data_IF_497114799331
#
_entry.id   IF_497114799331
#
_cell.length_a   1.000
_cell.length_b   1.000
_cell.length_c   1.000
_cell.angle_alpha   90.00
_cell.angle_beta   90.00
_cell.angle_gamma   90.00
#
_symmetry.space_group_name_H-M   'P 1'
#
loop_
_entity.id
_entity.type
_entity.pdbx_description
1 polymer ?
#
# COMPACT_ATOMS: atom_id res chain seq x y z
N UNK A 1 -11.53 1.64 -34.59
CA UNK A 1 -10.53 0.63 -34.58
C UNK A 1 -10.77 -0.70 -33.67
N UNK A 2 -11.13 -1.63 -34.65
CA UNK A 2 -12.01 -3.01 -33.54
C UNK A 2 -11.36 -3.57 -32.25
N UNK A 3 -9.50 -2.88 -31.83
CA UNK A 3 -8.68 -3.54 -31.25
C UNK A 3 -8.51 -4.99 -31.18
N UNK A 4 -8.96 -5.66 -32.06
CA UNK A 4 -8.66 -7.06 -31.90
C UNK A 4 -7.63 -7.77 -31.37
N UNK A 5 -6.68 -8.56 -30.77
CA UNK A 5 -6.02 -8.69 -30.81
C UNK A 5 -5.22 -9.90 -32.03
N UNK A 6 -3.78 -9.57 -32.37
CA UNK A 6 -3.93 -10.16 -34.00
C UNK A 6 -2.52 -10.89 -33.76
N UNK A 7 -1.89 -10.94 -32.44
CA UNK A 7 -0.60 -11.23 -32.14
C UNK A 7 -0.54 -11.67 -30.39
N UNK A 8 -0.13 -12.66 -30.20
CA UNK A 8 0.13 -12.91 -28.86
C UNK A 8 1.19 -13.91 -28.44
N UNK A 9 1.84 -13.83 -26.99
CA UNK A 9 3.25 -14.83 -26.93
C UNK A 9 2.69 -15.87 -25.94
N UNK A 10 3.16 -17.00 -25.96
CA UNK A 10 3.11 -18.19 -25.66
C UNK A 10 3.15 -18.18 -24.21
N UNK A 11 3.65 -16.99 -23.32
CA UNK A 11 3.80 -16.62 -22.16
C UNK A 11 2.43 -16.21 -21.84
N UNK A 12 1.70 -15.03 -22.50
CA UNK A 12 0.08 -14.44 -21.82
C UNK A 12 -0.84 -15.47 -22.70
N UNK A 13 -0.48 -16.79 -23.40
CA UNK A 13 -1.67 -17.81 -23.62
C UNK A 13 -1.46 -18.72 -22.42
N UNK A 14 -0.23 -18.84 -21.62
CA UNK A 14 -0.65 -19.89 -20.73
C UNK A 14 -0.98 -19.29 -19.08
N UNK A 15 -0.50 -17.96 -19.26
CA UNK A 15 -1.14 -16.99 -17.87
C UNK A 15 -2.61 -16.53 -17.91
N UNK A 16 -2.97 -17.07 -19.18
CA UNK A 16 -4.55 -16.68 -19.18
C UNK A 16 -5.12 -18.28 -18.89
N UNK A 17 -4.37 -19.26 -19.29
CA UNK A 17 -5.39 -20.28 -19.58
C UNK A 17 -5.47 -20.81 -20.70
N UNK A 18 -5.07 -20.58 -22.03
CA UNK A 18 -5.19 -20.69 -23.00
C UNK A 18 -3.94 -22.06 -23.78
N UNK A 19 -4.98 -22.81 -24.44
CA UNK A 19 -3.66 -24.14 -24.51
C UNK A 19 -2.70 -23.91 -25.95
N UNK A 20 -3.41 -22.30 -27.07
CA UNK A 20 -2.55 -22.23 -28.11
C UNK A 20 -2.89 -20.40 -28.31
N UNK A 21 -2.10 -19.68 -29.06
CA UNK A 21 -2.28 -18.76 -29.60
C UNK A 21 -4.05 -18.38 -30.23
N UNK A 22 -3.77 -19.30 -31.05
CA UNK A 22 -5.11 -19.36 -32.04
C UNK A 22 -6.46 -19.66 -31.33
N UNK A 23 -6.16 -20.22 -30.12
CA UNK A 23 -7.50 -20.30 -29.05
C UNK A 23 -7.76 -19.14 -28.80
N UNK A 24 -6.71 -18.29 -28.51
CA UNK A 24 -6.85 -17.08 -26.94
C UNK A 24 -7.53 -15.85 -28.21
N UNK A 25 -6.62 -16.02 -29.50
CA UNK A 25 -7.33 -14.87 -30.76
C UNK A 25 -9.11 -14.73 -30.80
N UNK A 26 -9.11 -16.13 -31.16
CA UNK A 26 -10.47 -16.38 -31.10
C UNK A 26 -11.38 -16.27 -30.26
N UNK A 27 -10.81 -16.53 -29.42
CA UNK A 27 -11.40 -16.03 -27.98
C UNK A 27 -11.58 -14.62 -27.78
N UNK A 28 -10.86 -14.28 -27.63
CA UNK A 28 -11.17 -12.36 -27.14
C UNK A 28 -10.80 -11.93 -28.69
N UNK A 29 -11.80 -12.25 -29.64
CA UNK A 29 -12.41 -11.99 -30.64
C UNK A 29 -13.10 -10.36 -30.77
N UNK A 30 -13.46 -10.07 -29.12
CA UNK A 30 -13.78 -9.09 -28.40
C UNK A 30 -13.25 -8.76 -27.18
N UNK A 31 -12.46 -8.09 -27.42
CA UNK A 31 -11.55 -7.66 -26.38
C UNK A 31 -12.25 -7.14 -25.11
N UNK A 32 -13.43 -6.09 -25.52
CA UNK A 32 -13.99 -5.98 -24.37
C UNK A 32 -14.53 -7.42 -23.34
N UNK A 33 -14.35 -8.31 -23.68
CA UNK A 33 -14.86 -9.17 -23.00
C UNK A 33 -13.57 -10.45 -22.51
N UNK A 34 -12.19 -9.78 -22.50
CA UNK A 34 -11.40 -9.98 -21.71
C UNK A 34 -11.13 -9.36 -20.08
N UNK A 35 -11.37 -7.71 -19.85
CA UNK A 35 -11.14 -6.76 -19.10
C UNK A 35 -12.87 -7.77 -18.16
N UNK A 36 -12.61 -7.90 -16.74
CA UNK A 36 -13.55 -7.69 -15.68
C UNK A 36 -14.98 -6.81 -15.82
N UNK A 37 -14.01 -5.28 -16.09
CA UNK A 37 -14.41 -4.10 -15.68
C UNK A 37 -14.31 -3.34 -17.17
N UNK A 38 -15.52 -3.45 -18.04
CA UNK A 38 -15.44 -2.73 -19.59
C UNK A 38 -14.99 -1.61 -19.76
N UNK A 39 -15.15 -0.79 -18.77
CA UNK A 39 -14.67 0.67 -18.50
C UNK A 39 -13.48 0.95 -18.39
N UNK A 40 -12.80 0.11 -18.08
CA UNK A 40 -11.27 -0.40 -17.96
C UNK A 40 -10.46 0.40 -19.14
N UNK A 41 -11.18 -0.93 -20.43
CA UNK A 41 -10.42 -1.08 -21.81
C UNK A 41 -10.95 0.47 -22.27
N UNK A 42 -11.99 1.33 -22.17
CA UNK A 42 -12.11 2.48 -22.95
C UNK A 42 -11.16 3.50 -21.91
N UNK A 43 -10.97 3.34 -20.73
CA UNK A 43 -9.70 4.35 -20.30
C UNK A 43 -8.65 4.38 -20.93
N UNK A 44 -8.23 3.12 -20.87
CA UNK A 44 -6.66 2.96 -21.84
C UNK A 44 -6.66 3.28 -22.71
N UNK A 45 -7.43 2.80 -24.18
CA UNK A 45 -7.61 3.02 -24.81
C UNK A 45 -7.65 4.97 -24.95
N UNK A 46 -8.18 5.53 -24.24
CA UNK A 46 -8.51 6.84 -24.20
C UNK A 46 -7.11 7.31 -23.92
N UNK A 47 -6.41 7.18 -22.96
CA UNK A 47 -5.33 7.30 -22.53
C UNK A 47 -4.20 7.38 -23.77
N UNK A 48 -3.95 6.15 -24.65
CA UNK A 48 -3.45 5.63 -25.64
C UNK A 48 -3.36 6.57 -27.06
N UNK A 49 -4.60 7.12 -27.31
CA UNK A 49 -5.23 8.06 -27.87
C UNK A 49 -4.41 9.24 -27.41
N UNK A 50 -4.58 9.52 -26.36
CA UNK A 50 -3.96 10.85 -25.96
C UNK A 50 -2.48 11.17 -26.07
N UNK A 51 -1.81 10.14 -25.08
CA UNK A 51 -0.34 10.14 -24.27
C UNK A 51 0.38 9.35 -25.58
N UNK A 52 -0.12 8.28 -26.42
CA UNK A 52 0.40 7.35 -27.26
C UNK A 52 1.19 6.10 -26.49
N UNK A 53 1.16 6.41 -24.93
CA UNK A 53 1.64 4.88 -24.46
C UNK A 53 0.89 5.13 -22.84
N UNK A 54 1.07 4.36 -22.07
CA UNK A 54 0.62 3.72 -20.42
C UNK A 54 1.75 3.05 -20.40
N UNK A 55 2.12 3.57 -18.75
CA UNK A 55 3.07 2.31 -18.07
C UNK A 55 2.22 2.32 -16.92
N UNK A 56 2.05 0.78 -15.98
CA UNK A 56 1.29 0.60 -15.08
C UNK A 56 0.21 0.55 -14.89
N UNK A 57 -0.53 0.33 -16.09
CA UNK A 57 -2.29 0.47 -15.86
C UNK A 57 -2.92 -0.80 -15.38
N UNK A 58 -3.34 -1.23 -13.95
CA UNK A 58 -3.90 -1.85 -13.33
C UNK A 58 -5.29 -2.29 -13.67
N UNK A 59 -5.78 -3.39 -14.01
CA UNK A 59 -7.03 -4.13 -14.67
C UNK A 59 -6.80 -5.33 -13.98
N UNK A 60 -8.37 -5.95 -13.82
CA UNK A 60 -8.61 -7.54 -13.92
C UNK A 60 -8.95 -8.12 -15.36
N UNK A 61 -8.39 -9.10 -15.54
CA UNK A 61 -8.59 -9.73 -16.47
C UNK A 61 -9.18 -11.05 -16.13
N UNK A 62 -9.82 -11.52 -17.20
CA UNK A 62 -10.83 -13.02 -16.92
C UNK A 62 -10.01 -13.92 -17.28
N UNK A 63 -9.26 -15.03 -17.17
CA UNK A 63 -9.04 -16.11 -17.81
C UNK A 63 -9.85 -16.83 -18.27
N UNK A 64 -9.59 -18.36 -19.14
CA UNK A 64 -10.28 -19.03 -19.88
C UNK A 64 -11.76 -19.70 -19.32
N UNK A 65 -10.83 -20.16 -17.68
CA UNK A 65 -11.61 -20.60 -16.65
C UNK A 65 -12.58 -20.15 -15.67
N UNK A 66 -12.86 -18.50 -16.20
CA UNK A 66 -13.78 -17.37 -15.95
C UNK A 66 -13.22 -16.71 -14.32
N UNK A 67 -11.94 -17.28 -14.23
CA UNK A 67 -11.01 -16.86 -13.18
C UNK A 67 -10.49 -15.39 -13.06
N UNK A 68 -10.45 -14.61 -12.34
CA UNK A 68 -9.77 -12.93 -12.33
C UNK A 68 -8.67 -12.96 -12.00
N UNK A 69 -7.88 -12.64 -12.91
CA UNK A 69 -6.07 -12.17 -13.03
C UNK A 69 -6.06 -10.67 -12.56
N UNK A 70 -5.58 -10.55 -11.76
CA UNK A 70 -5.20 -8.84 -11.66
C UNK A 70 -4.20 -8.73 -12.54
N UNK A 71 -3.68 -7.85 -13.36
CA UNK A 71 -2.88 -7.29 -14.13
C UNK A 71 -2.23 -5.81 -14.29
N UNK A 72 -0.75 -5.79 -14.51
CA UNK A 72 -0.64 -4.26 -14.64
C UNK A 72 0.19 -4.53 -16.11
N UNK A 73 -0.49 -3.15 -16.93
CA UNK A 73 -0.30 -3.26 -18.76
C UNK A 73 0.89 -2.17 -18.69
N UNK A 74 1.93 -2.75 -19.31
CA UNK A 74 2.43 -1.15 -20.13
C UNK A 74 2.13 -1.16 -21.61
N UNK A 75 1.62 -0.39 -22.52
CA UNK A 75 1.18 -0.56 -23.80
C UNK A 75 1.67 1.15 -24.19
N UNK A 76 1.83 0.91 -25.68
CA UNK A 76 2.21 1.93 -26.83
C UNK A 76 1.54 2.17 -27.98
N UNK A 77 1.39 2.52 -28.34
CA UNK A 77 0.90 2.80 -29.85
C UNK A 77 1.94 2.78 -31.05
N UNK A 78 1.42 2.17 -32.00
CA UNK A 78 3.40 1.87 -32.91
C UNK A 78 2.37 2.71 -34.10
N UNK A 79 3.46 3.54 -34.71
CA UNK A 79 3.43 4.27 -36.19
C UNK A 79 4.31 3.77 -37.33
N UNK A 80 3.63 4.10 -38.46
CA UNK A 80 4.52 3.92 -39.85
C UNK A 80 5.97 4.85 -39.83
N UNK A 81 6.75 5.22 -40.85
CA UNK A 81 7.74 5.83 -40.91
C UNK A 81 6.98 7.69 -41.77
N UNK A 82 5.64 7.38 -41.59
CA UNK A 82 4.60 8.32 -42.34
C UNK A 82 3.97 8.90 -40.93
N UNK A 83 3.87 8.40 -39.79
CA UNK A 83 3.30 8.81 -38.81
C UNK A 83 2.10 8.53 -38.46
N UNK A 84 1.32 7.09 -39.42
CA UNK A 84 0.11 6.84 -39.71
C UNK A 84 0.06 5.26 -38.14
N UNK A 85 -1.09 4.87 -37.87
CA UNK A 85 -0.90 4.73 -36.48
C UNK A 85 -1.20 3.10 -37.16
N UNK A 86 -0.53 1.62 -36.28
CA UNK A 86 -0.75 0.57 -37.27
C UNK A 86 -1.08 -0.10 -36.34
N UNK A 87 -0.39 -0.25 -34.92
CA UNK A 87 -1.33 -1.13 -34.00
C UNK A 87 -0.70 -0.45 -32.35
N UNK A 88 -1.39 -1.00 -31.42
CA UNK A 88 -0.87 -1.02 -30.08
C UNK A 88 0.13 -2.53 -29.58
N UNK A 89 0.95 -1.92 -28.94
CA UNK A 89 2.11 -3.39 -28.40
C UNK A 89 1.87 -3.17 -26.84
N UNK A 90 1.87 -3.78 -26.37
CA UNK A 90 1.89 -4.03 -24.64
C UNK A 90 2.32 -5.26 -24.37
N UNK A 91 2.93 -5.08 -22.94
CA UNK A 91 3.04 -6.29 -21.91
C UNK A 91 2.06 -6.47 -20.75
N UNK A 92 1.84 -7.61 -20.32
CA UNK A 92 0.78 -7.84 -19.40
C UNK A 92 1.58 -8.72 -18.03
N UNK A 93 1.23 -7.87 -17.06
CA UNK A 93 2.78 -8.26 -15.97
C UNK A 93 1.31 -9.03 -14.58
N UNK A 94 1.54 -10.32 -14.43
CA UNK A 94 0.57 -10.94 -13.55
C UNK A 94 1.04 -10.13 -12.13
N UNK A 95 -0.25 -9.29 -11.18
CA UNK A 95 0.38 -8.73 -10.03
C UNK A 95 -0.11 -9.63 -8.83
N UNK A 96 -0.91 -10.62 -9.14
CA UNK A 96 -1.76 -11.53 -8.07
C UNK A 96 -0.97 -11.52 -6.76
N UNK A 97 0.91 -12.18 -6.80
CA UNK A 97 1.36 -12.93 -6.02
C UNK A 97 1.84 -11.12 -4.83
N UNK A 98 1.90 -10.07 -5.59
CA UNK A 98 2.11 -8.75 -5.22
C UNK A 98 0.85 -8.28 -4.00
N UNK A 99 -0.14 -7.96 -5.05
CA UNK A 99 -1.03 -7.96 -4.12
C UNK A 99 -1.58 -9.04 -2.76
N UNK A 100 -1.61 -10.14 -3.10
CA UNK A 100 -1.69 -10.59 -2.18
C UNK A 100 -0.63 -10.47 -0.44
N UNK A 101 0.76 -10.52 -1.16
CA UNK A 101 1.37 -10.10 0.00
C UNK A 101 1.20 -8.85 0.74
N UNK A 102 1.06 -8.07 -0.13
CA UNK A 102 0.56 -6.88 0.56
C UNK A 102 -0.28 -6.96 1.55
N UNK A 103 -1.81 -7.42 0.77
CA UNK A 103 -2.87 -7.79 1.91
C UNK A 103 -2.29 -8.69 3.26
N UNK A 104 -1.22 -9.49 2.69
CA UNK A 104 -1.04 -10.67 4.16
C UNK A 104 -0.40 -9.64 5.44
N UNK A 105 0.51 -8.98 4.60
CA UNK A 105 1.11 -7.74 5.43
C UNK A 105 0.64 -7.30 6.40
N UNK A 106 -0.51 -6.29 5.68
CA UNK A 106 -1.34 -5.43 6.22
C UNK A 106 -2.00 -6.10 7.24
N UNK A 107 -2.78 -7.39 6.99
CA UNK A 107 -3.34 -8.16 7.89
C UNK A 107 -2.47 -8.27 9.35
N UNK A 108 -1.38 -9.07 9.09
CA UNK A 108 -0.65 -9.57 9.94
C UNK A 108 0.04 -8.11 11.27
N UNK A 109 0.11 -6.89 10.14
CA UNK A 109 0.16 -5.73 11.31
C UNK A 109 -0.53 -5.37 12.05
N UNK A 110 -1.96 -5.89 11.14
CA UNK A 110 -3.44 -5.20 11.97
C UNK A 110 -3.65 -6.33 12.87
N UNK A 111 -3.20 -7.67 13.27
CA UNK A 111 -2.88 -8.72 14.03
C UNK A 111 -2.15 -8.13 15.36
N UNK A 112 -0.92 -7.90 15.04
CA UNK A 112 0.25 -6.79 15.76
C UNK A 112 -0.36 -6.41 16.67
N UNK A 113 -1.03 -4.93 16.00
CA UNK A 113 -1.31 -3.70 16.51
C UNK A 113 -3.09 -4.57 17.74
N UNK A 114 -3.69 -5.18 17.18
CA UNK A 114 -4.95 -5.85 17.88
C UNK A 114 -4.28 -6.41 19.22
N UNK A 115 -3.35 -7.72 18.65
CA UNK A 115 -2.40 -8.11 20.01
C UNK A 115 -1.65 -7.01 21.37
N UNK A 116 -1.76 -5.65 20.70
CA UNK A 116 -0.86 -5.13 22.04
C UNK A 116 -2.13 -3.89 22.51
N UNK A 117 -3.18 -3.87 21.54
CA UNK A 117 -4.65 -3.35 21.87
C UNK A 117 -5.28 -3.84 23.32
N UNK A 118 -5.22 -5.04 23.19
CA UNK A 118 -5.78 -5.97 23.95
C UNK A 118 -5.34 -6.01 25.59
N UNK A 119 -3.84 -5.66 25.66
CA UNK A 119 -3.13 -5.06 26.86
C UNK A 119 -3.43 -3.70 27.57
N UNK A 120 -4.24 -2.97 27.05
CA UNK A 120 -4.52 -1.64 27.12
C UNK A 120 -5.60 -1.54 26.64
N UNK A 121 -7.04 -1.88 28.48
CA UNK A 121 -7.94 -1.78 27.54
C UNK A 121 -9.03 -0.22 26.40
N UNK A 122 -7.94 0.69 27.45
CA UNK A 122 -8.72 2.61 26.93
C UNK A 122 -8.55 2.38 25.68
N UNK A 123 -7.26 1.78 24.83
CA UNK A 123 -7.20 1.78 23.49
C UNK A 123 -7.84 1.11 22.68
N UNK A 124 -8.73 0.57 22.74
CA UNK A 124 -9.40 -0.32 21.61
C UNK A 124 -10.07 0.30 20.39
N UNK A 125 -9.21 -0.39 19.15
CA UNK A 125 -9.94 0.97 17.69
C UNK A 125 -8.86 2.12 17.78
N UNK A 126 -8.24 2.50 19.25
CA UNK A 126 -7.28 3.88 18.63
C UNK A 126 -6.51 3.70 17.70
N UNK A 127 -6.26 2.47 17.23
CA UNK A 127 -4.33 3.01 16.57
C UNK A 127 -5.43 2.91 15.14
N UNK A 128 -6.43 2.12 15.14
CA UNK A 128 -7.13 2.29 13.36
C UNK A 128 -7.83 3.79 13.22
N UNK A 129 -7.90 4.57 14.12
CA UNK A 129 -8.67 5.75 14.12
C UNK A 129 -7.98 6.57 13.81
N UNK A 130 -6.34 6.54 14.71
CA UNK A 130 -4.99 7.58 14.19
C UNK A 130 -4.83 7.46 12.86
N UNK A 131 -4.60 5.97 12.32
CA UNK A 131 -3.80 5.67 11.50
C UNK A 131 -5.01 6.15 10.06
N UNK A 132 -6.09 6.11 10.20
CA UNK A 132 -7.12 6.65 9.51
C UNK A 132 -6.76 8.26 8.75
N UNK A 133 -6.82 8.94 10.45
CA UNK A 133 -6.96 10.22 10.23
C UNK A 133 -5.59 10.83 9.93
N UNK A 134 -4.42 9.99 10.25
CA UNK A 134 -3.21 10.22 9.70
C UNK A 134 -2.59 10.42 8.01
N UNK A 135 -3.67 9.31 7.72
CA UNK A 135 -3.38 8.75 6.12
C UNK A 135 -4.30 9.96 5.32
N UNK A 136 -5.62 10.72 6.56
CA UNK A 136 -6.19 11.36 5.65
C UNK A 136 -5.33 13.07 5.50
N UNK A 137 -4.93 13.09 6.01
CA UNK A 137 -3.78 14.49 6.75
C UNK A 137 -2.76 13.98 5.62
N UNK A 138 -2.39 13.14 5.61
CA UNK A 138 -0.97 12.82 4.43
C UNK A 138 -1.32 12.78 2.99
N UNK A 139 -2.59 12.42 2.57
CA UNK A 139 -3.55 12.96 1.09
C UNK A 139 -3.50 14.10 0.83
N UNK A 140 -4.33 14.72 1.86
CA UNK A 140 -4.16 16.44 2.07
C UNK A 140 -3.08 17.14 1.85
N UNK A 141 -1.86 17.12 2.20
CA UNK A 141 -0.43 16.98 2.53
C UNK A 141 -0.07 16.77 0.87
N UNK A 142 -0.79 15.93 0.14
CA UNK A 142 -0.16 15.71 -1.36
C UNK A 142 1.10 14.79 -0.94
N UNK A 143 0.83 14.32 -0.26
CA UNK A 143 1.87 13.22 -0.27
C UNK A 143 2.19 11.87 -1.13
N UNK A 144 3.12 11.20 -1.75
CA UNK A 144 2.82 10.05 -2.50
C UNK A 144 2.01 8.84 -2.01
N UNK A 145 1.20 8.21 -2.52
CA UNK A 145 1.09 6.88 -2.40
C UNK A 145 1.71 5.96 -1.24
N UNK A 146 3.15 5.76 -1.67
CA UNK A 146 3.62 5.20 -1.21
C UNK A 146 4.33 6.08 0.39
N UNK A 147 3.87 6.84 0.50
CA UNK A 147 4.40 7.61 1.63
C UNK A 147 3.09 7.96 2.75
N UNK A 148 1.99 7.62 2.25
CA UNK A 148 0.92 7.19 3.10
C UNK A 148 0.87 5.76 3.55
N UNK A 149 1.29 5.02 2.35
CA UNK A 149 1.36 3.55 2.76
C UNK A 149 2.58 3.49 4.23
N UNK A 150 3.57 4.37 4.09
CA UNK A 150 4.32 4.61 5.08
C UNK A 150 3.47 5.23 6.53
N UNK A 151 3.14 6.20 6.62
CA UNK A 151 1.51 6.73 7.48
C UNK A 151 1.70 5.71 7.94
N UNK A 152 0.48 4.74 6.98
CA UNK A 152 -0.24 3.77 7.35
C UNK A 152 0.69 2.56 8.57
N UNK A 153 1.61 2.01 8.07
CA UNK A 153 2.29 1.28 8.52
C UNK A 153 2.53 1.86 9.87
N UNK A 154 3.12 3.22 10.24
CA UNK A 154 3.64 3.38 11.31
C UNK A 154 2.43 3.92 12.44
N UNK A 155 1.43 4.41 11.75
CA UNK A 155 0.09 4.93 12.74
C UNK A 155 -0.22 3.27 13.42
N UNK A 156 -0.20 2.70 12.65
CA UNK A 156 -0.87 0.48 13.19
C UNK A 156 -0.07 0.10 14.38
N UNK A 157 1.77 0.71 14.16
CA UNK A 157 2.68 0.01 14.77
C UNK A 157 3.04 1.23 16.14
N UNK A 158 2.53 2.66 16.20
CA UNK A 158 3.29 3.22 16.84
C UNK A 158 3.32 3.09 18.32
N UNK A 159 2.45 2.34 18.48
CA UNK A 159 2.19 2.15 20.15
C UNK A 159 2.83 0.69 20.28
N UNK A 160 3.60 -0.34 19.26
CA UNK A 160 4.33 -2.28 19.25
C UNK A 160 5.19 -2.07 20.54
N UNK A 161 5.83 -1.18 21.30
CA UNK A 161 6.14 -0.45 22.33
C UNK A 161 5.88 -1.26 23.87
N UNK A 162 4.62 -1.20 23.50
CA UNK A 162 3.68 -1.02 25.17
C UNK A 162 3.91 -2.54 25.07
N UNK A 163 4.19 -2.80 24.44
CA UNK A 163 4.42 -4.89 24.41
C UNK A 163 5.63 -4.96 26.07
N UNK A 164 6.30 -3.73 26.17
CA UNK A 164 7.10 -3.84 27.31
C UNK A 164 6.69 -3.58 28.74
N UNK A 165 5.84 -2.74 28.64
CA UNK A 165 5.11 -1.86 29.58
C UNK A 165 4.28 -2.91 30.72
N UNK A 166 4.23 -3.30 31.68
CA UNK A 166 3.34 -3.82 32.31
C UNK A 166 2.18 -3.81 32.38
N UNK A 167 1.25 -4.84 32.11
CA UNK A 167 -0.31 -4.56 32.10
C UNK A 167 -1.15 -3.80 33.38
N UNK A 168 -0.56 -4.43 34.39
CA UNK A 168 -0.97 -3.68 35.42
C UNK A 168 -0.97 -1.74 35.51
N UNK A 169 -0.17 -1.02 34.74
CA UNK A 169 -0.03 -0.08 34.29
C UNK A 169 -0.71 0.37 33.12
N UNK A 170 -1.19 -0.45 32.45
CA UNK A 170 -1.83 -0.12 31.25
C UNK A 170 -3.41 -0.11 31.51
N UNK A 171 -3.90 -1.10 32.31
CA UNK A 171 -5.35 -1.49 32.78
C UNK A 171 -5.75 -0.73 34.25
N UNK A 172 -4.83 -0.35 34.69
CA UNK A 172 -5.45 0.41 36.55
C UNK A 172 -6.00 1.70 36.26
N UNK A 173 -7.32 1.63 36.77
CA UNK A 173 -7.92 3.16 36.77
C UNK A 173 -7.35 4.17 37.60
N UNK A 174 -7.37 5.18 37.80
CA UNK A 174 -6.46 6.65 38.01
C UNK A 174 -5.37 7.03 37.69
N UNK A 175 -4.78 7.51 38.61
CA UNK A 175 -3.83 8.62 38.27
C UNK A 175 -2.84 7.91 37.94
N UNK A 176 -2.03 7.80 37.03
CA UNK A 176 -0.30 7.25 37.10
C UNK A 176 0.80 7.79 37.77
N UNK A 177 1.36 7.86 39.03
CA UNK A 177 2.94 8.08 39.54
C UNK A 177 3.91 8.67 38.08
N UNK A 178 4.42 9.49 38.34
CA UNK A 178 5.48 9.98 37.42
C UNK A 178 6.40 9.10 37.14
N UNK A 179 7.24 7.59 38.11
CA UNK A 179 7.53 6.76 38.09
C UNK A 179 6.91 5.96 36.79
N UNK A 180 5.43 5.42 37.02
CA UNK A 180 4.96 4.91 35.88
C UNK A 180 4.80 5.32 34.90
N UNK A 181 4.76 6.52 34.77
CA UNK A 181 4.81 7.82 33.52
C UNK A 181 5.94 7.58 32.86
N UNK A 182 7.45 7.27 33.36
CA UNK A 182 8.12 7.25 32.65
C UNK A 182 8.44 6.02 32.13
N UNK A 183 8.17 5.10 32.54
CA UNK A 183 8.21 3.24 32.14
C UNK A 183 6.99 3.50 31.02
N UNK A 184 5.95 4.52 31.32
CA UNK A 184 5.21 4.10 29.87
C UNK A 184 6.00 4.78 28.88
N UNK A 185 6.64 6.04 28.78
CA UNK A 185 7.14 6.09 27.69
C UNK A 185 8.31 5.32 27.06
N UNK A 186 8.31 5.03 27.76
CA UNK A 186 9.66 4.01 26.98
C UNK A 186 9.30 3.42 25.93
N UNK A 187 7.79 2.78 25.80
CA UNK A 187 6.98 2.18 24.69
C UNK A 187 7.37 2.99 23.06
N UNK A 188 7.87 3.95 23.29
CA UNK A 188 8.28 4.89 22.58
C UNK A 188 9.80 4.43 21.57
N UNK A 189 10.52 4.56 22.75
CA UNK A 189 12.16 3.74 22.43
C UNK A 189 11.73 2.42 21.99
N UNK A 190 11.06 1.16 22.88
CA UNK A 190 11.06 0.09 22.56
C UNK A 190 10.71 -0.32 21.58
N UNK A 191 9.29 0.41 20.95
CA UNK A 191 9.07 0.46 19.53
C UNK A 191 10.00 0.51 18.31
N UNK A 192 10.94 1.50 18.85
CA UNK A 192 12.35 1.26 17.68
C UNK A 192 13.09 0.75 17.55
N UNK A 193 13.32 -0.36 19.25
CA UNK A 193 14.16 -1.15 19.10
C UNK A 193 13.69 -2.38 18.63
N UNK A 194 12.32 -2.56 18.36
CA UNK A 194 11.56 -3.90 17.42
C UNK A 194 11.37 -3.52 16.18
N UNK A 195 11.47 -2.16 15.91
CA UNK A 195 11.37 -1.97 13.92
C UNK A 195 12.36 -1.66 13.31
N UNK A 196 13.56 -1.06 14.28
CA UNK A 196 14.74 -0.67 13.48
C UNK A 196 16.00 -1.75 12.30
N UNK A 197 15.33 -3.10 12.97
CA UNK A 197 15.76 -3.87 12.24
C UNK A 197 15.16 -4.55 10.47
N UNK A 198 14.32 -4.03 10.71
CA UNK A 198 13.40 -4.26 9.73
C UNK A 198 13.83 -3.22 8.01
N UNK A 199 13.83 -3.66 7.29
CA UNK A 199 14.51 -2.04 5.91
C UNK A 199 13.46 -2.00 5.48
N UNK A 200 13.10 -1.17 5.99
CA UNK A 200 11.50 -0.25 5.24
C UNK A 200 11.85 0.94 4.13
N UNK A 201 11.34 0.98 3.34
CA UNK A 201 11.95 2.42 2.23
C UNK A 201 11.59 3.57 2.88
N UNK A 202 11.09 3.82 4.32
CA UNK A 202 10.38 4.78 4.76
C UNK A 202 10.96 4.81 6.28
N UNK A 203 11.32 5.56 6.87
CA UNK A 203 11.78 5.09 8.13
C UNK A 203 10.48 5.10 9.33
N UNK A 204 10.08 3.78 8.48
CA UNK A 204 8.72 3.87 9.99
C UNK A 204 9.58 3.60 11.40
N UNK A 205 10.69 3.16 11.72
CA UNK A 205 11.12 2.67 13.35
C UNK A 205 11.12 4.28 13.63
N UNK A 206 11.88 5.64 13.16
CA UNK A 206 12.11 6.50 13.04
C UNK A 206 10.67 6.84 13.48
N UNK A 207 9.54 7.21 12.88
CA UNK A 207 8.35 7.54 12.90
C UNK A 207 7.90 7.21 14.35
N UNK A 208 7.83 5.95 14.17
CA UNK A 208 6.98 5.41 15.79
C UNK A 208 8.30 6.30 17.14
N UNK A 209 9.76 6.17 16.65
CA UNK A 209 10.38 6.49 17.95
C UNK A 209 10.11 8.16 18.37
N UNK A 210 9.60 8.86 17.26
CA UNK A 210 8.91 10.01 17.39
C UNK A 210 7.77 10.58 17.44
N UNK A 211 6.58 9.76 17.53
CA UNK A 211 5.17 10.33 17.62
C UNK A 211 5.24 10.92 18.59
N UNK A 212 5.45 11.21 19.81
CA UNK A 212 5.61 11.24 21.64
C UNK A 212 6.25 13.16 21.49
N UNK A 213 7.37 13.46 19.84
CA UNK A 213 7.81 14.15 20.09
C UNK A 213 7.04 15.92 20.01
N UNK A 214 7.49 16.89 20.37
CA UNK A 214 6.43 17.68 20.49
C UNK A 214 7.33 19.26 19.28
N UNK A 215 6.62 19.85 18.53
CA UNK A 215 7.20 20.87 17.95
C UNK A 215 8.18 22.01 18.82
N UNK A 216 7.99 22.33 20.18
CA UNK A 216 8.49 22.96 20.79
C UNK A 216 9.46 22.49 21.91
N UNK A 217 9.79 21.28 21.59
CA UNK A 217 10.79 20.38 22.24
C UNK A 217 10.20 19.94 23.74
N UNK A 218 9.32 19.57 24.42
CA UNK A 218 8.23 19.27 25.88
C UNK A 218 8.34 17.86 25.34
N UNK A 219 8.31 17.20 24.15
CA UNK A 219 8.09 15.77 23.69
C UNK A 219 9.12 14.87 24.46
N UNK A 220 8.99 13.78 24.11
CA UNK A 220 9.79 12.42 24.65
C UNK A 220 10.01 11.04 23.31
N UNK A 221 10.67 10.59 23.25
CA UNK A 221 12.12 10.30 24.08
C UNK A 221 13.16 11.77 23.86
N UNK A 222 14.26 12.12 22.71
CA UNK A 222 14.80 12.70 22.34
C UNK A 222 15.14 13.97 22.55
N UNK A 223 13.75 14.94 22.93
CA UNK A 223 13.36 16.04 22.81
C UNK A 223 13.64 16.83 21.92
N UNK A 224 13.43 16.48 20.35
CA UNK A 224 13.28 17.40 19.42
C UNK A 224 12.34 18.09 19.51
N UNK A 225 13.05 19.06 18.51
CA UNK A 225 11.83 20.33 17.84
C UNK A 225 12.17 20.54 16.90
N UNK A 226 10.70 22.10 16.55
CA UNK A 226 10.30 22.16 15.27
C UNK A 226 10.72 21.00 14.03
N UNK A 227 11.85 21.39 12.61
CA UNK A 227 12.22 20.90 11.91
C UNK A 227 12.88 19.48 11.83
N UNK A 228 13.40 18.70 13.27
CA UNK A 228 14.08 17.44 13.50
C UNK A 228 12.95 16.54 14.08
N UNK A 229 11.24 16.87 14.17
CA UNK A 229 10.54 15.76 14.07
C UNK A 229 10.08 15.45 12.65
N UNK A 230 10.07 14.14 12.27
CA UNK A 230 9.92 13.73 10.87
C UNK A 230 7.86 14.33 11.23
N UNK A 231 8.07 14.96 9.63
CA UNK A 231 6.43 15.46 9.04
C UNK A 231 5.61 14.00 9.65
N UNK A 232 5.91 12.94 9.04
CA UNK A 232 4.49 11.40 9.45
C UNK A 232 4.62 11.42 10.63
N UNK A 233 5.68 11.50 11.84
CA UNK A 233 5.16 11.50 13.00
C UNK A 233 4.81 12.78 14.24
N UNK A 234 4.70 13.97 13.23
CA UNK A 234 3.94 15.22 13.44
C UNK A 234 2.44 14.60 13.13
N UNK A 235 2.19 14.14 12.16
CA UNK A 235 1.00 13.47 11.48
C UNK A 235 0.16 12.27 12.86
N UNK A 236 0.91 11.25 13.20
CA UNK A 236 0.46 10.39 13.80
C UNK A 236 0.68 11.45 15.42
#
# INVERSE_FOLDING_TARGET
LEGKCTMVNSALVALLGYSSAEEYIAATARPENLYVDASRREELIRILQTDGYVKGFETEFYRKDGSKLPVSMNVRAVFDDRGNFIYYQGTVIDISAGITLRRVLDETTGALSTAVEIRDPYTAGHQERVTRLAEAIAAEMNFSDERISAVHTAGMLHDIGKIYVPAEFLSRPGKITDNEYNILKQHAQEGYEILKSIEYKYPIAEIVYQHHERINGSGYPRKLSGDRILIEARII
#
